data_IF_777433063487
#
_entry.id   IF_777433063487
#
_cell.length_a   1.000
_cell.length_b   1.000
_cell.length_c   1.000
_cell.angle_alpha   90.00
_cell.angle_beta   90.00
_cell.angle_gamma   90.00
#
_symmetry.space_group_name_H-M   'P 1'
#
loop_
_entity.id
_entity.type
_entity.pdbx_description
1 polymer ?
#
# COMPACT_ATOMS: atom_id res chain seq x y z
N UNK A 1 36.24 19.33 35.36
CA UNK A 1 34.30 19.81 35.31
C UNK A 1 33.85 20.05 34.54
N UNK A 2 33.75 19.53 33.59
CA UNK A 2 33.05 19.99 32.05
C UNK A 2 32.84 18.53 31.23
N UNK A 3 31.41 18.48 30.94
CA UNK A 3 31.30 17.46 30.20
C UNK A 3 29.92 16.43 30.59
N UNK A 4 29.02 16.82 30.91
CA UNK A 4 27.44 16.18 31.51
C UNK A 4 26.54 16.49 30.64
N UNK A 5 26.53 17.68 30.29
CA UNK A 5 25.39 18.43 29.45
C UNK A 5 24.49 17.79 27.97
N UNK A 6 25.60 17.04 27.44
CA UNK A 6 25.53 16.49 26.42
C UNK A 6 24.79 14.67 26.28
N UNK A 7 25.07 14.19 27.53
CA UNK A 7 24.59 12.57 27.54
C UNK A 7 23.42 12.17 28.13
N UNK A 8 22.43 13.02 28.44
CA UNK A 8 20.92 13.36 28.74
C UNK A 8 20.10 12.36 27.88
N UNK A 9 20.12 13.22 26.33
CA UNK A 9 19.76 12.83 25.25
C UNK A 9 20.16 11.21 24.66
N UNK A 10 21.20 10.89 24.36
CA UNK A 10 21.82 9.56 24.12
C UNK A 10 21.56 8.67 25.13
N UNK A 11 21.64 9.10 26.42
CA UNK A 11 21.24 7.80 28.02
C UNK A 11 19.56 7.70 27.60
N UNK A 12 18.39 9.15 27.15
CA UNK A 12 17.49 9.08 27.00
C UNK A 12 16.99 7.38 25.88
N UNK A 13 17.39 7.94 24.81
CA UNK A 13 17.67 6.70 23.52
C UNK A 13 17.97 5.61 24.00
N UNK A 14 18.94 5.12 24.71
CA UNK A 14 19.82 4.20 25.28
C UNK A 14 18.78 3.53 26.29
N UNK A 15 18.02 4.05 27.33
CA UNK A 15 17.01 3.63 28.10
C UNK A 15 16.04 3.14 27.75
N UNK A 16 15.14 3.96 26.79
CA UNK A 16 14.09 3.29 25.98
C UNK A 16 14.18 1.96 25.00
N UNK A 17 15.39 2.25 24.10
CA UNK A 17 15.88 0.94 23.65
C UNK A 17 16.89 -0.34 24.26
N UNK A 18 16.03 -0.98 24.44
CA UNK A 18 16.66 -2.63 25.17
C UNK A 18 17.30 -2.96 23.91
N UNK A 19 18.38 -2.85 23.44
CA UNK A 19 19.00 -3.26 22.72
C UNK A 19 19.18 -1.93 21.74
N UNK A 20 20.04 -1.60 20.77
CA UNK A 20 20.28 -0.26 19.98
C UNK A 20 19.65 -0.66 18.46
N UNK A 21 18.74 -1.18 18.55
CA UNK A 21 18.40 -1.64 17.32
C UNK A 21 16.88 -1.13 17.05
N UNK A 22 16.17 -0.70 18.37
CA UNK A 22 14.65 -0.23 17.82
C UNK A 22 13.89 1.12 17.54
N UNK A 23 16.01 1.84 17.22
CA UNK A 23 15.38 3.49 17.05
C UNK A 23 14.71 3.40 15.62
N UNK A 24 14.74 4.69 15.02
CA UNK A 24 14.70 4.83 14.01
C UNK A 24 16.04 5.13 12.60
N UNK A 25 16.96 4.84 13.30
CA UNK A 25 18.38 5.31 13.62
C UNK A 25 18.73 3.41 12.15
N UNK A 26 18.69 3.12 11.86
CA UNK A 26 19.61 1.68 10.98
C UNK A 26 20.44 1.52 10.96
N UNK A 27 20.93 2.34 10.50
CA UNK A 27 23.04 2.92 10.19
C UNK A 27 23.72 2.69 11.24
N UNK A 28 22.90 3.24 12.92
CA UNK A 28 24.11 3.53 13.61
C UNK A 28 24.84 4.50 13.63
N UNK A 29 24.48 5.15 12.52
CA UNK A 29 25.45 6.39 12.45
C UNK A 29 25.32 7.60 13.46
N UNK A 30 26.51 8.04 14.05
CA UNK A 30 26.42 9.11 14.93
C UNK A 30 27.77 10.02 14.37
N UNK A 31 27.17 11.27 14.51
CA UNK A 31 28.17 12.30 13.59
C UNK A 31 28.16 13.64 14.76
N UNK A 32 29.25 13.87 15.13
CA UNK A 32 29.15 15.04 16.12
C UNK A 32 28.83 16.37 15.68
N UNK A 33 29.11 16.84 14.33
CA UNK A 33 28.71 17.91 13.53
C UNK A 33 27.24 17.73 13.44
N UNK A 34 26.47 16.78 12.89
CA UNK A 34 25.43 16.18 12.13
C UNK A 34 24.34 16.84 14.04
N UNK A 35 25.19 16.74 14.63
CA UNK A 35 23.92 16.23 16.21
C UNK A 35 23.93 17.50 16.78
N UNK A 36 24.77 18.40 16.56
CA UNK A 36 24.95 19.78 16.56
C UNK A 36 24.21 20.78 15.78
N UNK A 37 23.59 20.51 14.47
CA UNK A 37 23.06 20.99 13.88
C UNK A 37 21.63 20.52 13.66
N UNK A 38 21.28 19.39 14.25
CA UNK A 38 20.19 19.04 14.26
C UNK A 38 19.74 19.87 15.63
N UNK A 39 20.05 19.46 16.96
CA UNK A 39 19.75 20.05 17.84
C UNK A 39 19.76 21.71 17.93
N UNK A 40 20.11 22.48 17.09
CA UNK A 40 20.35 24.18 16.69
C UNK A 40 18.64 24.21 15.85
N UNK A 41 18.65 23.00 14.64
CA UNK A 41 17.30 23.28 13.79
C UNK A 41 15.93 22.70 14.42
N UNK A 42 16.25 21.70 15.25
CA UNK A 42 14.63 20.92 15.47
C UNK A 42 13.76 21.75 16.63
N UNK A 43 14.25 22.99 17.16
CA UNK A 43 13.54 24.04 17.79
C UNK A 43 12.89 25.23 16.86
N UNK A 44 13.34 25.63 15.36
CA UNK A 44 13.29 26.46 14.61
C UNK A 44 11.93 26.27 13.98
N UNK A 45 11.11 27.61 13.73
CA UNK A 45 10.68 27.74 12.85
C UNK A 45 10.48 27.68 11.35
N UNK A 46 9.61 27.48 10.62
CA UNK A 46 10.07 26.74 9.09
C UNK A 46 10.36 28.81 8.35
N UNK A 47 11.74 28.49 7.69
CA UNK A 47 12.52 29.42 7.13
C UNK A 47 13.88 29.50 6.71
N UNK A 48 14.02 30.62 5.70
CA UNK A 48 15.44 30.70 5.08
C UNK A 48 16.86 29.84 6.02
N UNK A 49 16.68 30.20 7.60
CA UNK A 49 17.83 29.95 8.33
C UNK A 49 17.59 28.19 8.51
N UNK A 50 16.19 28.25 8.53
CA UNK A 50 16.65 26.59 8.85
C UNK A 50 16.51 25.83 7.58
N UNK A 51 16.28 26.08 6.40
CA UNK A 51 17.04 25.56 4.97
C UNK A 51 18.25 25.69 5.06
N UNK A 52 19.33 26.73 5.44
CA UNK A 52 20.38 26.82 5.45
C UNK A 52 20.90 25.56 6.47
N UNK A 53 20.77 25.35 7.40
CA UNK A 53 21.36 24.27 8.49
C UNK A 53 20.60 22.87 7.64
N UNK A 54 19.37 22.71 7.54
CA UNK A 54 19.16 21.48 6.34
C UNK A 54 20.33 21.03 5.57
N UNK A 55 20.42 21.88 4.59
CA UNK A 55 21.66 21.90 3.58
C UNK A 55 22.69 21.21 4.42
N UNK A 56 23.37 21.86 5.10
CA UNK A 56 24.55 21.96 6.02
C UNK A 56 24.50 20.47 6.01
N UNK A 57 23.37 20.25 7.38
CA UNK A 57 22.97 18.73 7.38
C UNK A 57 22.91 17.27 6.33
N UNK A 58 22.56 17.79 5.62
CA UNK A 58 22.59 16.92 4.17
C UNK A 58 24.01 16.97 3.35
N UNK A 59 24.64 17.56 3.42
CA UNK A 59 26.18 17.55 3.14
C UNK A 59 27.02 17.14 3.90
N UNK A 60 27.00 17.21 5.32
CA UNK A 60 27.56 16.07 6.15
C UNK A 60 27.09 14.59 5.60
N UNK A 61 25.80 14.32 6.01
CA UNK A 61 25.13 12.88 5.74
C UNK A 61 25.55 12.22 3.95
N UNK A 62 25.78 13.53 3.32
CA UNK A 62 26.07 12.87 2.13
C UNK A 62 27.80 12.28 1.54
N UNK A 63 28.61 13.41 2.21
CA UNK A 63 30.12 12.97 2.58
C UNK A 63 29.94 11.78 3.64
N UNK A 64 29.57 11.34 4.35
CA UNK A 64 30.05 10.20 5.48
C UNK A 64 29.08 8.93 4.49
N UNK A 65 28.15 9.20 3.63
CA UNK A 65 27.57 8.32 3.14
C UNK A 65 27.16 6.94 3.90
N UNK A 66 26.08 7.08 5.04
CA UNK A 66 25.82 6.37 6.55
C UNK A 66 24.63 5.28 5.27
N UNK A 67 23.89 6.05 4.80
CA UNK A 67 23.48 5.26 3.45
C UNK A 67 23.02 5.44 2.02
N UNK A 68 23.17 5.03 1.36
CA UNK A 68 23.12 5.15 -0.57
C UNK A 68 21.57 5.72 -0.84
N UNK A 69 21.32 6.38 -1.29
CA UNK A 69 19.95 6.76 -1.53
C UNK A 69 19.55 6.14 -3.13
N UNK A 70 18.62 5.18 -3.31
CA UNK A 70 18.36 4.63 -4.39
C UNK A 70 17.64 4.90 -5.03
N UNK A 71 16.25 5.76 -4.84
CA UNK A 71 15.33 6.63 -5.78
C UNK A 71 14.32 7.17 -4.30
N UNK A 72 13.48 8.15 -5.38
CA UNK A 72 12.34 8.75 -4.98
C UNK A 72 11.41 7.97 -5.13
N UNK A 73 10.02 7.18 -4.79
CA UNK A 73 9.07 6.91 -5.40
C UNK A 73 7.93 7.64 -5.06
N UNK A 74 7.62 8.12 -6.40
CA UNK A 74 6.52 8.59 -6.78
C UNK A 74 5.18 7.79 -6.73
N UNK A 75 3.84 8.27 -5.49
CA UNK A 75 2.63 8.01 -5.28
C UNK A 75 1.84 8.10 -6.47
N UNK A 76 1.06 7.27 -7.34
CA UNK A 76 0.12 7.34 -8.54
C UNK A 76 -1.14 6.36 -7.61
N UNK A 77 -2.57 6.95 -7.12
CA UNK A 77 -3.27 6.40 -6.62
C UNK A 77 -4.71 6.65 -7.90
N UNK A 78 -5.39 5.92 -8.08
CA UNK A 78 -6.31 5.45 -8.84
C UNK A 78 -7.83 5.79 -8.10
N UNK A 79 -8.78 6.31 -8.25
CA UNK A 79 -10.10 6.81 -7.46
C UNK A 79 -10.96 6.62 -8.21
N UNK A 80 -11.77 6.21 -7.67
CA UNK A 80 -13.13 5.85 -8.34
C UNK A 80 -14.06 7.29 -8.79
N UNK A 81 -14.77 7.36 -9.73
CA UNK A 81 -15.24 8.42 -9.91
C UNK A 81 -16.66 8.45 -9.42
N UNK A 82 -17.30 8.09 -8.30
CA UNK A 82 -18.24 8.01 -7.14
C UNK A 82 -17.53 8.30 -5.83
N UNK A 83 -15.87 8.43 -5.88
CA UNK A 83 -15.48 8.70 -4.23
C UNK A 83 -15.47 10.43 -5.09
N UNK A 84 -15.66 10.72 -3.52
CA UNK A 84 -15.75 12.41 -3.49
C UNK A 84 -14.79 13.19 -2.52
N UNK A 85 -14.15 13.86 -2.09
CA UNK A 85 -13.11 14.96 -1.17
C UNK A 85 -11.95 14.03 -1.20
N UNK A 86 -11.43 13.25 -1.99
CA UNK A 86 -9.67 12.63 -1.96
C UNK A 86 -9.03 13.71 -2.27
N UNK A 87 -7.98 13.40 -1.54
CA UNK A 87 -7.06 14.54 -1.55
C UNK A 87 -6.03 13.51 -1.46
N UNK A 88 -4.67 13.64 -2.30
CA UNK A 88 -3.77 13.14 -2.05
C UNK A 88 -2.90 13.50 -1.06
N UNK A 89 -2.67 13.15 0.21
CA UNK A 89 -1.91 13.60 1.66
C UNK A 89 -0.85 13.20 1.20
N UNK A 90 0.73 13.89 1.32
CA UNK A 90 1.88 13.01 1.14
C UNK A 90 2.65 12.55 2.71
N UNK A 91 1.49 13.20 3.58
CA UNK A 91 2.15 12.54 5.14
C UNK A 91 0.84 12.13 5.41
N UNK A 92 -0.11 12.63 5.74
CA UNK A 92 -1.03 12.12 6.33
C UNK A 92 -1.56 10.72 6.13
N UNK A 93 -1.60 9.64 7.03
CA UNK A 93 -2.24 8.05 6.21
C UNK A 93 -3.65 8.24 6.29
N UNK A 94 -4.30 8.32 7.42
CA UNK A 94 -5.28 7.80 8.08
C UNK A 94 -6.45 9.40 7.00
N UNK A 95 -7.14 8.93 6.34
CA UNK A 95 -7.88 10.05 5.25
C UNK A 95 -9.30 9.54 5.36
N UNK A 96 -9.61 8.60 6.19
CA UNK A 96 -10.81 7.81 5.73
C UNK A 96 -12.27 8.74 5.93
N UNK A 97 -11.99 9.33 7.41
CA UNK A 97 -13.10 9.97 7.58
C UNK A 97 -13.59 11.77 7.11
N UNK A 98 -12.47 12.17 5.69
CA UNK A 98 -12.81 12.82 5.12
C UNK A 98 -13.31 12.44 3.44
N UNK A 99 -13.13 10.94 3.11
CA UNK A 99 -14.05 10.54 2.18
C UNK A 99 -15.29 10.49 1.65
N UNK A 100 -15.45 10.71 1.14
CA UNK A 100 -17.64 10.62 0.61
C UNK A 100 -17.48 9.85 -0.50
N UNK A 101 -18.94 8.92 -0.63
CA UNK A 101 -18.96 8.24 -1.54
C UNK A 101 -20.37 8.41 -2.21
N UNK A 102 -20.51 8.60 -3.47
CA UNK A 102 -21.80 8.78 -4.23
C UNK A 102 -22.14 7.49 -4.60
N UNK A 103 -23.68 7.43 -3.51
CA UNK A 103 -24.18 5.45 -3.75
C UNK A 103 -25.08 5.48 -5.32
N UNK A 104 -25.66 6.30 -5.92
CA UNK A 104 -26.41 6.80 -6.99
C UNK A 104 -25.20 6.41 -8.18
N UNK A 105 -24.52 7.02 -8.30
CA UNK A 105 -23.19 6.88 -9.08
C UNK A 105 -22.70 5.51 -9.15
N UNK A 106 -22.44 5.32 -7.97
CA UNK A 106 -21.60 3.79 -7.66
C UNK A 106 -22.79 2.41 -8.39
N UNK A 107 -24.12 2.54 -8.07
CA UNK A 107 -24.74 1.81 -8.69
C UNK A 107 -24.85 1.60 -9.89
N UNK A 108 -25.03 2.97 -10.60
CA UNK A 108 -24.93 3.40 -12.30
C UNK A 108 -23.84 2.40 -12.84
N UNK A 109 -22.63 2.70 -12.54
CA UNK A 109 -21.11 2.10 -13.33
C UNK A 109 -21.16 1.31 -12.64
N UNK A 110 -21.43 0.62 -11.83
CA UNK A 110 -21.58 -0.78 -11.44
C UNK A 110 -22.02 -1.64 -12.45
N UNK A 111 -23.65 -1.34 -12.33
CA UNK A 111 -24.12 -2.23 -13.22
C UNK A 111 -23.74 -2.00 -14.73
N UNK A 112 -22.78 -0.80 -15.36
CA UNK A 112 -22.49 -0.94 -16.45
C UNK A 112 -20.92 -1.70 -16.77
N UNK A 113 -20.21 -1.47 -15.80
CA UNK A 113 -19.00 -2.13 -16.02
C UNK A 113 -19.16 -3.89 -15.19
N UNK A 114 -19.72 -4.13 -14.03
CA UNK A 114 -20.04 -5.49 -14.05
C UNK A 114 -21.19 -6.14 -15.20
N UNK A 115 -21.28 -6.00 -16.37
CA UNK A 115 -22.13 -7.27 -16.94
C UNK A 115 -21.58 -8.21 -16.90
N UNK A 116 -22.32 -9.55 -16.71
CA UNK A 116 -22.10 -10.77 -16.83
C UNK A 116 -21.67 -11.17 -18.45
N UNK A 117 -19.91 -11.70 -18.86
CA UNK A 117 -20.39 -12.13 -19.72
C UNK A 117 -20.95 -14.07 -19.65
N UNK A 118 -22.01 -14.37 -19.61
CA UNK A 118 -22.98 -15.61 -19.87
C UNK A 118 -22.44 -16.70 -20.78
N UNK A 119 -22.11 -16.35 -21.88
CA UNK A 119 -21.59 -17.16 -23.00
C UNK A 119 -20.69 -18.18 -22.85
N UNK A 120 -19.99 -18.18 -22.19
CA UNK A 120 -18.89 -18.72 -22.38
C UNK A 120 -19.57 -20.44 -20.67
N UNK A 121 -20.30 -19.95 -20.00
CA UNK A 121 -21.28 -20.83 -18.75
C UNK A 121 -22.22 -21.73 -19.86
N UNK A 122 -22.73 -20.62 -20.88
CA UNK A 122 -23.67 -21.34 -22.18
C UNK A 122 -23.59 -22.39 -22.89
N UNK A 123 -22.04 -22.23 -23.32
CA UNK A 123 -21.19 -22.77 -24.13
C UNK A 123 -20.71 -24.49 -23.18
N UNK A 124 -20.20 -24.03 -22.15
CA UNK A 124 -20.22 -24.97 -21.15
C UNK A 124 -21.36 -26.05 -21.14
N UNK A 125 -22.31 -25.93 -20.87
CA UNK A 125 -23.56 -26.32 -20.43
C UNK A 125 -24.06 -27.13 -21.21
N UNK A 126 -23.96 -26.90 -22.54
CA UNK A 126 -24.20 -26.90 -24.43
C UNK A 126 -23.23 -28.18 -24.07
N UNK A 127 -22.09 -28.23 -24.17
CA UNK A 127 -20.96 -29.34 -24.75
C UNK A 127 -21.72 -30.50 -23.47
N UNK A 128 -21.43 -30.35 -22.27
CA UNK A 128 -21.77 -31.30 -21.39
C UNK A 128 -23.16 -31.75 -21.51
N UNK A 129 -24.08 -30.95 -21.94
CA UNK A 129 -25.38 -31.48 -23.00
C UNK A 129 -24.96 -32.58 -23.93
N UNK A 130 -24.70 -32.23 -24.81
CA UNK A 130 -24.16 -33.19 -25.94
C UNK A 130 -23.47 -33.98 -25.77
N UNK A 131 -22.28 -34.14 -24.45
CA UNK A 131 -21.74 -35.38 -24.09
C UNK A 131 -23.05 -36.22 -23.55
N UNK A 132 -24.15 -35.79 -22.83
CA UNK A 132 -24.87 -36.89 -22.08
C UNK A 132 -25.67 -37.26 -22.74
N UNK A 133 -26.18 -36.37 -24.01
CA UNK A 133 -27.37 -36.82 -24.90
C UNK A 133 -27.49 -38.01 -25.22
N UNK A 134 -26.10 -38.49 -26.06
CA UNK A 134 -25.91 -39.80 -26.82
C UNK A 134 -26.15 -41.23 -25.90
N UNK A 135 -25.54 -41.30 -24.81
CA UNK A 135 -25.50 -41.78 -23.85
C UNK A 135 -26.60 -42.23 -22.84
N UNK A 136 -27.63 -41.15 -22.88
CA UNK A 136 -29.29 -41.28 -22.30
C UNK A 136 -29.89 -41.98 -23.27
N UNK A 137 -29.65 -41.43 -25.19
CA UNK A 137 -30.94 -42.07 -26.23
C UNK A 137 -30.12 -42.93 -26.42
N UNK A 138 -29.14 -43.59 -26.09
CA UNK A 138 -28.56 -45.27 -25.82
C UNK A 138 -29.70 -46.11 -25.48
N UNK A 139 -29.46 -45.91 -23.92
CA UNK A 139 -30.12 -46.65 -22.84
C UNK A 139 -31.48 -46.51 -22.76
N UNK A 140 -31.88 -45.16 -23.50
CA UNK A 140 -33.53 -44.96 -23.66
C UNK A 140 -34.05 -45.65 -24.85
N UNK A 141 -33.43 -46.17 -26.11
CA UNK A 141 -33.77 -47.21 -27.40
C UNK A 141 -33.80 -48.47 -26.82
N UNK A 142 -32.50 -49.04 -25.93
CA UNK A 142 -32.72 -50.39 -25.11
C UNK A 142 -33.93 -50.53 -24.26
N UNK A 143 -33.99 -49.82 -23.56
CA UNK A 143 -35.36 -49.50 -22.90
C UNK A 143 -36.67 -50.06 -23.74
N UNK A 144 -36.56 -49.06 -24.51
CA UNK A 144 -37.94 -49.36 -25.47
C UNK A 144 -37.96 -50.67 -26.11
N UNK A 145 -36.96 -51.32 -26.79
CA UNK A 145 -36.50 -52.12 -27.27
C UNK A 145 -37.03 -53.46 -26.51
N UNK A 146 -36.93 -53.42 -25.08
CA UNK A 146 -37.45 -54.37 -24.05
C UNK A 146 -38.85 -54.85 -24.02
N UNK A 147 -39.63 -54.01 -24.04
CA UNK A 147 -41.30 -53.81 -23.69
C UNK A 147 -41.94 -54.04 -24.98
N UNK A 148 -41.56 -54.25 -26.46
CA UNK A 148 -41.60 -54.40 -27.39
C UNK A 148 -41.75 -55.98 -27.85
N UNK A 149 -41.08 -57.06 -27.08
CA UNK A 149 -41.33 -58.31 -27.30
C UNK A 149 -41.56 -58.97 -25.94
N UNK A 150 -42.65 -58.60 -25.54
CA UNK A 150 -43.79 -59.42 -24.98
C UNK A 150 -44.90 -59.67 -25.80
#
# INVERSE_FOLDING_TARGET
>A
MASEKGDGFQKMISFLSGTALMGPNGSLYDSPEYNRLFERMRAMTDGPVRETIIRKMRYVSVEDCPWIPVSHAGSRTLVQPWVRNYFANPIAMDLLKYLAVDPARRGTLQAEWNRPVLWPGVALLACLGAVVYPAASTVRRQRNRRVRRG
#
